data_IF_381166532415
#
_entry.id   IF_381166532415
#
_cell.length_a   1.000
_cell.length_b   1.000
_cell.length_c   1.000
_cell.angle_alpha   90.00
_cell.angle_beta   90.00
_cell.angle_gamma   90.00
#
_symmetry.space_group_name_H-M   'P 1'
#
loop_
_entity.id
_entity.type
_entity.pdbx_description
1 polymer ?
#
# COMPACT_ATOMS: atom_id res chain seq x y z
N UNK A 1 -6.66 10.12 -8.48
CA UNK A 1 -5.27 10.49 -7.46
C UNK A 1 -4.41 10.27 -8.16
N UNK A 2 -3.43 11.47 -8.43
CA UNK A 2 -2.73 11.83 -9.10
C UNK A 2 -1.01 10.05 -8.36
N UNK A 3 -0.26 10.04 -8.98
CA UNK A 3 0.48 9.08 -8.47
C UNK A 3 1.57 9.89 -7.57
N UNK A 4 1.90 11.06 -7.79
CA UNK A 4 2.29 12.19 -7.04
C UNK A 4 1.78 12.22 -5.50
N UNK A 5 0.32 12.30 -5.58
CA UNK A 5 -0.45 12.34 -4.30
C UNK A 5 -0.24 11.14 -3.19
N UNK A 6 -0.30 9.69 -4.33
CA UNK A 6 -0.35 8.65 -3.63
C UNK A 6 1.01 8.33 -3.25
N UNK A 7 2.20 8.82 -3.65
CA UNK A 7 3.04 8.60 -2.53
C UNK A 7 3.81 8.96 -1.92
N UNK A 8 2.69 10.93 -1.54
CA UNK A 8 2.66 11.38 -0.27
C UNK A 8 2.22 10.65 0.87
N UNK A 9 1.16 9.99 0.56
CA UNK A 9 0.53 9.12 1.73
C UNK A 9 0.94 7.77 1.58
N UNK A 10 1.37 7.64 1.27
CA UNK A 10 2.88 6.42 1.90
C UNK A 10 3.22 6.20 3.11
N UNK A 11 4.00 7.26 3.51
CA UNK A 11 4.63 7.03 5.03
C UNK A 11 3.85 7.22 5.85
N UNK A 12 2.08 7.44 5.97
CA UNK A 12 1.18 7.82 6.53
C UNK A 12 0.42 6.16 6.93
N UNK A 13 0.65 5.24 6.02
CA UNK A 13 0.36 3.62 6.19
C UNK A 13 0.82 2.67 7.62
N UNK A 14 -0.07 2.02 7.58
CA UNK A 14 -0.05 1.50 8.64
C UNK A 14 0.49 -0.04 8.48
N UNK A 15 0.58 -0.46 7.12
CA UNK A 15 1.31 -1.35 6.47
C UNK A 15 1.10 -1.57 5.05
N UNK A 16 2.19 -1.98 4.34
CA UNK A 16 1.88 -1.96 3.16
C UNK A 16 1.88 -3.87 3.02
N UNK A 17 0.73 -4.14 1.99
CA UNK A 17 0.73 -5.47 1.73
C UNK A 17 1.32 -5.88 0.33
N UNK A 18 2.24 -6.61 -0.50
CA UNK A 18 2.76 -6.79 -1.39
C UNK A 18 2.46 -7.95 -2.18
N UNK A 19 1.90 -8.20 -3.35
CA UNK A 19 2.66 -9.32 -3.84
C UNK A 19 3.95 -9.60 -5.06
N UNK A 20 4.86 -9.96 -4.32
CA UNK A 20 6.47 -9.71 -4.28
C UNK A 20 6.44 -9.98 -5.77
N UNK A 21 7.36 -8.76 -6.51
CA UNK A 21 7.49 -8.20 -8.19
C UNK A 21 6.59 -7.35 -8.80
N UNK A 22 5.73 -7.45 -8.30
CA UNK A 22 4.38 -6.79 -9.02
C UNK A 22 3.47 -5.74 -8.74
N UNK A 23 2.72 -6.09 -7.60
CA UNK A 23 1.98 -5.24 -6.75
C UNK A 23 2.34 -4.94 -5.47
N UNK A 24 1.79 -3.86 -4.90
CA UNK A 24 1.96 -2.56 -3.47
C UNK A 24 0.93 -2.28 -3.42
N UNK A 25 0.03 -2.61 -2.26
CA UNK A 25 -0.87 -1.30 -1.67
C UNK A 25 -0.74 -1.33 -0.11
N UNK A 26 -0.87 0.01 0.16
CA UNK A 26 -0.30 0.87 1.08
C UNK A 26 -1.73 1.10 2.26
N UNK A 27 -1.53 0.32 3.04
CA UNK A 27 -3.09 0.51 3.79
C UNK A 27 -3.07 0.88 5.06
N UNK A 28 -4.20 2.04 5.42
CA UNK A 28 -4.57 2.38 6.87
C UNK A 28 -5.59 1.86 7.71
N UNK A 29 -5.16 1.69 8.71
CA UNK A 29 -6.62 1.47 9.70
C UNK A 29 -6.82 2.74 9.98
N UNK A 30 -8.32 3.03 9.73
CA UNK A 30 -9.22 4.13 10.43
C UNK A 30 -10.15 3.44 11.55
N UNK A 31 -10.12 3.94 12.82
CA UNK A 31 -10.39 3.65 14.29
C UNK A 31 -11.84 4.55 13.84
N UNK A 32 -12.24 5.54 13.07
CA UNK A 32 -13.24 6.01 12.81
C UNK A 32 -14.51 5.72 12.42
N UNK A 33 -13.79 4.67 11.07
CA UNK A 33 -14.71 3.77 10.46
C UNK A 33 -14.21 2.55 10.60
N UNK A 34 -15.24 1.87 11.98
CA UNK A 34 -15.14 0.01 12.17
C UNK A 34 -15.05 -0.57 11.20
N UNK A 35 -13.81 -1.28 11.45
CA UNK A 35 -13.47 -2.49 10.32
C UNK A 35 -13.11 -2.74 9.28
N UNK A 36 -12.90 -1.20 8.04
CA UNK A 36 -12.35 -1.18 6.64
C UNK A 36 -11.09 -0.66 6.89
N UNK A 37 -9.96 -1.11 6.33
CA UNK A 37 -8.37 -0.58 5.88
C UNK A 37 -9.30 0.37 4.54
N UNK A 38 -8.61 1.50 4.48
CA UNK A 38 -8.71 2.68 4.07
C UNK A 38 -6.99 2.59 2.56
N UNK A 39 -7.31 1.87 1.76
CA UNK A 39 -5.96 2.14 0.96
C UNK A 39 -5.75 3.85 0.17
N UNK A 40 -4.36 3.94 0.75
CA UNK A 40 -3.60 5.22 0.70
C UNK A 40 -2.96 5.27 -0.81
N UNK A 41 -2.73 3.97 -1.38
CA UNK A 41 -1.61 4.25 -2.71
C UNK A 41 -2.13 2.60 -3.07
N UNK A 42 -1.82 2.17 -4.43
CA UNK A 42 -1.75 1.12 -5.14
C UNK A 42 -0.94 1.53 -6.38
N UNK A 43 0.01 0.47 -6.52
CA UNK A 43 0.82 0.37 -7.76
C UNK A 43 1.13 -1.29 -8.11
N UNK A 44 1.65 -1.13 -9.52
CA UNK A 44 1.71 -2.18 -9.97
C UNK A 44 3.35 -1.71 -10.66
N UNK A 45 4.35 -2.95 -11.22
CA UNK A 45 5.38 -3.07 -11.30
C UNK A 45 6.40 -1.57 -10.82
N UNK A 46 6.84 -0.42 -11.52
CA UNK A 46 7.81 0.45 -10.74
C UNK A 46 7.20 1.21 -9.54
N UNK A 47 5.67 1.31 -9.56
CA UNK A 47 5.04 1.91 -8.89
C UNK A 47 5.22 1.28 -7.50
N UNK A 48 4.29 -0.03 -7.38
CA UNK A 48 4.98 -1.08 -6.40
C UNK A 48 6.48 -0.96 -5.98
N UNK A 49 7.40 -0.77 -6.69
CA UNK A 49 8.75 -1.10 -6.05
C UNK A 49 8.93 0.53 -5.69
N UNK A 50 8.18 1.72 -6.05
CA UNK A 50 8.39 2.73 -5.07
C UNK A 50 7.56 3.03 -3.78
N UNK A 51 6.49 2.56 -4.05
CA UNK A 51 5.93 1.98 -2.77
C UNK A 51 6.76 1.42 -1.63
N UNK A 52 7.19 0.60 -2.31
CA UNK A 52 7.82 -0.59 -0.96
C UNK A 52 9.13 0.63 0.06
N UNK A 53 9.53 1.12 -1.77
CA UNK A 53 11.11 1.88 -1.38
C UNK A 53 10.72 2.91 -0.30
N UNK A 54 9.61 4.12 -0.35
CA UNK A 54 9.21 4.87 0.52
C UNK A 54 8.88 4.21 2.00
N UNK A 55 7.90 3.03 1.61
CA UNK A 55 7.67 2.16 3.26
C UNK A 55 9.19 1.74 4.11
N UNK A 56 9.80 1.05 3.13
CA UNK A 56 11.00 1.33 4.16
C UNK A 56 11.61 2.37 4.45
N UNK A 57 11.58 3.20 3.82
CA UNK A 57 12.41 4.75 4.52
C UNK A 57 11.68 5.04 5.85
N UNK A 58 10.12 5.03 5.76
CA UNK A 58 9.93 5.48 7.04
C UNK A 58 9.18 4.09 7.90
N UNK A 59 10.31 2.91 7.93
CA UNK A 59 9.71 2.13 8.49
C UNK A 59 8.22 1.30 8.58
N UNK A 60 7.52 1.92 7.80
CA UNK A 60 6.44 0.95 7.41
C UNK A 60 6.10 -0.26 7.45
N UNK A 61 5.86 -1.21 8.05
CA UNK A 61 5.94 -2.28 7.87
C UNK A 61 5.50 -3.06 6.40
N UNK A 62 6.05 -3.91 5.76
CA UNK A 62 5.59 -4.81 4.16
C UNK A 62 5.45 -6.16 4.54
N UNK A 63 4.45 -6.53 4.37
CA UNK A 63 3.60 -7.93 4.72
C UNK A 63 3.43 -8.39 3.28
N UNK A 64 4.03 -9.63 2.93
CA UNK A 64 3.69 -10.68 1.46
C UNK A 64 2.34 -11.06 1.94
N UNK A 65 1.62 -10.89 0.93
CA UNK A 65 0.18 -11.45 0.82
C UNK A 65 -0.16 -11.33 -0.54
N UNK A 66 -0.06 -12.64 -1.69
CA UNK A 66 -0.80 -12.27 -3.19
C UNK A 66 -1.78 -12.32 -3.17
N UNK A 67 -2.37 -13.41 -2.55
CA UNK A 67 -4.69 -13.12 -2.55
C UNK A 67 -4.41 -11.99 -2.43
N UNK A 68 -4.48 -11.42 -0.79
CA UNK A 68 -4.95 -9.97 -0.31
C UNK A 68 -4.39 -9.10 -1.14
N UNK A 69 -3.56 -9.32 -1.83
CA UNK A 69 -3.08 -7.53 -3.31
C UNK A 69 -3.65 -7.89 -4.07
N UNK A 70 -4.15 -8.96 -4.97
CA UNK A 70 -4.54 -9.10 -5.87
C UNK A 70 -6.24 -8.35 -5.38
N UNK A 71 -7.01 -9.37 -5.01
CA UNK A 71 -7.83 -9.05 -3.87
C UNK A 71 -8.39 -6.75 -4.00
N UNK A 72 -7.22 -6.65 -3.44
CA UNK A 72 -7.23 -4.91 -3.15
C UNK A 72 -7.37 -4.17 -4.41
N UNK A 73 -6.23 -4.83 -5.28
CA UNK A 73 -6.33 -4.24 -6.64
C UNK A 73 -7.39 -4.28 -7.75
N UNK A 74 -8.44 -5.05 -7.39
CA UNK A 74 -9.71 -5.25 -8.08
C UNK A 74 -10.69 -4.49 -7.98
N UNK A 75 -10.29 -3.74 -6.95
CA UNK A 75 -11.74 -3.22 -6.09
C UNK A 75 -12.02 -1.63 -6.56
#
# INVERSE_FOLDING_TARGET
MSQRRMMQDVPDADVIVTNPTHYSVALKYDTEKAGAPIVLAKGIDELAMQIRKIAKGNEVPIVESPILTLSLIHI
#
